data_IF_508862994706
#
_entry.id   IF_508862994706
#
_cell.length_a   1.000
_cell.length_b   1.000
_cell.length_c   1.000
_cell.angle_alpha   90.00
_cell.angle_beta   90.00
_cell.angle_gamma   90.00
#
_symmetry.space_group_name_H-M   'P 1'
#
loop_
_entity.id
_entity.type
_entity.pdbx_description
1 polymer ?
#
# COMPACT_ATOMS: atom_id res chain seq x y z
N UNK A 1 -3.05 1.75 -5.77
CA UNK A 1 -3.46 1.27 -7.32
C UNK A 1 -3.48 -0.16 -8.20
N UNK A 2 -2.86 -1.61 -6.64
CA UNK A 2 -3.32 -2.88 -7.07
C UNK A 2 -4.60 -2.87 -6.37
N UNK A 3 -5.21 -2.32 -5.91
CA UNK A 3 -6.63 -2.35 -5.67
C UNK A 3 -7.82 -2.01 -6.57
N UNK A 4 -7.63 -1.26 -7.70
CA UNK A 4 -8.04 -0.30 -8.92
C UNK A 4 -8.35 -1.34 -10.14
N UNK A 5 -9.92 -1.05 -10.42
CA UNK A 5 -9.96 -2.21 -11.89
C UNK A 5 -10.87 -1.31 -12.51
N UNK A 6 -9.89 -1.54 -13.52
CA UNK A 6 -9.87 -0.68 -14.91
C UNK A 6 -10.03 -1.19 -15.89
N UNK A 7 -10.27 -0.62 -17.25
CA UNK A 7 -9.81 -1.45 -19.13
C UNK A 7 -8.39 -0.99 -18.58
N UNK A 8 -7.36 -1.80 -19.16
CA UNK A 8 -5.94 -1.88 -19.56
C UNK A 8 -5.71 -1.40 -18.78
N UNK A 9 -5.71 -1.50 -17.07
CA UNK A 9 -4.56 -1.72 -16.23
C UNK A 9 -4.50 -3.39 -15.79
N UNK A 10 -5.03 -4.44 -16.66
CA UNK A 10 -4.72 -5.72 -15.80
C UNK A 10 -3.09 -6.38 -15.60
N UNK A 11 -2.57 -6.28 -16.52
CA UNK A 11 -1.27 -6.29 -16.12
C UNK A 11 -0.53 -5.67 -15.25
N UNK A 12 -0.99 -4.52 -14.94
CA UNK A 12 0.02 -3.15 -13.91
C UNK A 12 -0.53 -3.80 -12.78
N UNK A 13 -1.88 -3.66 -12.35
CA UNK A 13 -3.20 -3.80 -11.47
C UNK A 13 -2.73 -5.20 -10.98
N UNK A 14 -2.38 -6.30 -11.64
CA UNK A 14 -2.44 -7.95 -11.18
C UNK A 14 -1.14 -7.99 -10.68
N UNK A 15 -0.16 -7.39 -11.42
CA UNK A 15 1.74 -7.38 -10.89
C UNK A 15 1.79 -6.73 -9.51
N UNK A 16 0.94 -5.70 -9.60
CA UNK A 16 0.87 -5.00 -8.21
C UNK A 16 0.44 -5.50 -6.85
N UNK A 17 -0.85 -5.89 -7.21
CA UNK A 17 -1.43 -6.96 -6.25
C UNK A 17 -0.82 -8.32 -5.76
N UNK A 18 0.04 -8.61 -6.35
CA UNK A 18 0.91 -9.74 -6.15
C UNK A 18 1.85 -10.12 -5.07
N UNK A 19 2.36 -7.75 -5.08
CA UNK A 19 3.30 -7.64 -4.14
C UNK A 19 2.48 -7.38 -2.65
N UNK A 20 1.31 -7.29 -2.53
CA UNK A 20 0.69 -7.75 -1.36
C UNK A 20 0.83 -9.27 -0.34
N UNK A 21 0.68 -9.71 -1.80
CA UNK A 21 1.04 -11.65 -1.29
C UNK A 21 2.35 -12.11 -0.70
N UNK A 22 3.42 -11.20 -1.33
CA UNK A 22 5.26 -11.21 -1.30
C UNK A 22 4.95 -10.70 0.07
N UNK A 23 4.77 -9.58 0.29
CA UNK A 23 5.01 -8.75 1.47
C UNK A 23 4.77 -9.84 2.76
N UNK A 24 3.21 -10.53 2.86
CA UNK A 24 2.68 -11.07 3.45
C UNK A 24 3.45 -12.54 3.85
N UNK A 25 4.46 -13.28 2.78
CA UNK A 25 5.36 -14.30 2.80
C UNK A 25 6.25 -14.21 3.45
N UNK A 26 7.31 -12.85 3.09
CA UNK A 26 8.25 -12.13 3.75
C UNK A 26 8.07 -12.32 4.99
N UNK A 27 6.88 -11.46 5.98
CA UNK A 27 6.52 -11.78 7.08
C UNK A 27 6.50 -13.21 7.87
N UNK A 28 6.10 -13.92 7.01
CA UNK A 28 5.31 -15.16 7.60
C UNK A 28 6.86 -15.82 8.03
N UNK A 29 7.89 -15.80 6.85
CA UNK A 29 9.29 -16.35 7.00
C UNK A 29 10.55 -15.49 7.51
N UNK A 30 10.46 -14.14 7.67
CA UNK A 30 11.75 -13.84 8.33
C UNK A 30 11.25 -13.05 9.44
N UNK A 31 9.71 -12.19 9.66
CA UNK A 31 9.49 -11.70 10.87
C UNK A 31 10.48 -12.10 12.08
N UNK A 32 10.58 -12.83 12.47
CA UNK A 32 11.76 -13.52 14.04
C UNK A 32 12.91 -13.36 13.94
N UNK A 33 13.28 -13.02 12.36
CA UNK A 33 14.42 -12.66 12.08
C UNK A 33 14.54 -11.42 12.37
N UNK A 34 14.04 -10.59 12.46
CA UNK A 34 14.05 -8.58 12.60
C UNK A 34 13.60 -8.62 11.22
N UNK A 35 13.26 -9.13 10.24
CA UNK A 35 12.64 -8.22 9.08
C UNK A 35 11.98 -8.11 8.56
N UNK A 36 10.85 -6.89 8.68
CA UNK A 36 9.88 -6.00 8.30
C UNK A 36 9.90 -5.97 6.89
N UNK A 37 8.63 -6.55 6.30
CA UNK A 37 7.67 -6.31 5.25
C UNK A 37 6.77 -5.22 5.26
N UNK A 38 6.62 -4.23 4.12
CA UNK A 38 5.40 -3.57 4.01
C UNK A 38 5.00 -3.53 2.47
N UNK A 39 3.67 -3.29 2.04
CA UNK A 39 3.40 -3.18 0.58
C UNK A 39 2.48 -1.87 0.67
N UNK A 40 3.33 -1.41 0.00
CA UNK A 40 3.07 0.74 0.14
C UNK A 40 2.59 0.92 -1.22
N UNK A 41 1.45 1.41 -1.28
CA UNK A 41 0.44 2.17 -2.22
C UNK A 41 1.42 3.85 -1.92
N UNK A 42 2.01 4.39 -3.24
CA UNK A 42 2.78 5.71 -2.75
C UNK A 42 1.71 6.98 -3.00
N UNK A 43 0.21 6.73 -3.33
CA UNK A 43 -0.28 7.47 -3.79
C UNK A 43 0.05 7.69 -5.10
N UNK A 44 -0.89 8.90 -5.37
CA UNK A 44 -0.88 9.22 -7.38
C UNK A 44 -0.10 10.57 -7.37
N UNK A 45 1.38 10.13 -7.39
CA UNK A 45 2.28 11.30 -7.38
C UNK A 45 2.30 11.43 -9.26
N UNK A 46 2.82 12.81 -9.50
CA UNK A 46 3.08 13.29 -10.87
C UNK A 46 4.59 13.33 -11.03
N UNK A 47 5.25 12.22 -11.83
CA UNK A 47 6.61 12.01 -12.18
C UNK A 47 6.84 11.58 -13.80
N UNK A 48 7.99 11.77 -13.66
CA UNK A 48 8.50 11.39 -15.29
C UNK A 48 7.67 10.30 -16.07
N UNK A 49 7.78 9.16 -15.12
CA UNK A 49 6.83 7.78 -15.44
C UNK A 49 5.56 7.79 -15.75
N UNK A 50 4.74 9.12 -14.60
CA UNK A 50 3.68 8.71 -14.12
C UNK A 50 3.17 9.69 -15.49
N UNK A 51 3.57 10.72 -16.12
CA UNK A 51 3.54 11.52 -16.99
C UNK A 51 2.48 10.98 -18.23
N UNK A 52 3.33 10.23 -19.22
CA UNK A 52 2.56 9.51 -20.24
C UNK A 52 1.09 9.06 -19.47
N UNK A 53 0.89 8.81 -18.40
CA UNK A 53 -0.25 8.08 -18.04
C UNK A 53 -1.42 8.85 -17.69
N UNK A 54 -0.76 10.34 -17.35
CA UNK A 54 -1.63 11.47 -17.02
C UNK A 54 -2.23 12.22 -18.37
N UNK A 55 -1.14 12.07 -18.83
CA UNK A 55 -1.65 13.01 -20.45
C UNK A 55 -2.92 11.90 -21.12
N UNK A 56 -2.73 10.91 -20.92
CA UNK A 56 -3.60 9.84 -21.80
C UNK A 56 -5.02 9.89 -20.90
N UNK A 57 -4.85 9.88 -19.72
CA UNK A 57 -6.08 9.80 -18.92
C UNK A 57 -6.90 11.30 -19.04
N UNK A 58 -8.55 11.18 -18.73
CA UNK A 58 -9.61 12.05 -19.07
C UNK A 58 -9.28 12.97 -17.18
N UNK A 59 -8.76 14.41 -17.64
CA UNK A 59 -8.48 15.18 -16.29
C UNK A 59 -7.30 14.43 -15.58
N UNK A 60 -6.33 13.90 -16.19
CA UNK A 60 -5.20 13.37 -15.18
C UNK A 60 -4.53 13.78 -14.47
N UNK A 61 -4.16 15.45 -14.97
CA UNK A 61 -3.76 16.39 -13.90
C UNK A 61 -4.57 16.48 -12.42
N UNK A 62 -5.77 15.84 -12.83
CA UNK A 62 -6.61 17.07 -11.05
C UNK A 62 -6.59 14.96 -10.77
N UNK A 63 -6.16 13.62 -11.44
CA UNK A 63 -5.79 12.37 -10.21
C UNK A 63 -4.23 12.77 -9.47
N UNK A 64 -3.61 12.80 -10.11
CA UNK A 64 -2.18 12.87 -9.81
C UNK A 64 -2.03 14.67 -8.49
N UNK A 65 -2.73 13.66 -7.12
CA UNK A 65 -2.61 15.13 -6.23
C UNK A 65 -1.96 15.08 -4.93
N UNK A 66 -0.99 14.06 -5.00
CA UNK A 66 -0.16 13.84 -4.10
C UNK A 66 1.52 14.49 -4.59
N UNK A 67 1.92 14.37 -3.09
CA UNK A 67 3.41 15.03 -3.73
C UNK A 67 4.64 13.52 -3.09
N UNK A 68 5.53 13.59 -3.58
CA UNK A 68 6.65 12.60 -3.19
C UNK A 68 6.67 12.18 -2.16
N UNK A 69 6.95 13.78 -1.12
CA UNK A 69 7.42 13.73 0.30
C UNK A 69 6.15 12.88 1.21
N UNK A 70 4.97 13.05 0.56
CA UNK A 70 3.89 11.78 1.17
C UNK A 70 4.33 10.48 1.21
N UNK A 71 4.82 9.91 0.27
CA UNK A 71 5.26 8.78 0.55
C UNK A 71 6.32 8.16 1.26
N UNK A 72 7.80 9.54 1.33
CA UNK A 72 8.99 9.46 1.65
C UNK A 72 8.30 9.28 3.31
N UNK A 73 7.23 10.11 3.63
CA UNK A 73 7.72 10.07 5.15
C UNK A 73 6.90 9.07 5.86
N UNK A 74 6.03 8.17 4.82
CA UNK A 74 5.44 6.57 5.34
C UNK A 74 6.64 6.13 5.35
N UNK A 75 7.70 5.85 4.67
CA UNK A 75 8.92 5.36 4.32
C UNK A 75 9.29 5.47 5.83
N UNK A 76 9.71 6.59 6.01
CA UNK A 76 11.14 6.90 7.23
C UNK A 76 10.10 6.81 8.35
N UNK A 77 8.84 6.58 8.29
CA UNK A 77 7.99 6.30 9.78
C UNK A 77 7.94 5.08 10.04
N UNK A 78 7.58 4.15 9.07
CA UNK A 78 8.00 2.91 8.87
C UNK A 78 9.03 2.14 9.36
N UNK A 79 10.10 2.66 8.72
CA UNK A 79 11.63 2.48 8.97
C UNK A 79 12.28 2.71 10.37
N UNK A 80 11.25 3.41 11.39
CA UNK A 80 11.42 4.05 12.72
C UNK A 80 11.16 2.46 13.39
N UNK A 81 10.33 1.56 12.94
CA UNK A 81 10.07 0.79 13.80
C UNK A 81 9.26 0.60 14.64
N UNK A 82 8.44 1.97 15.02
CA UNK A 82 7.01 2.57 15.73
C UNK A 82 6.17 1.35 15.42
N UNK A 83 5.92 1.37 14.29
CA UNK A 83 4.59 0.60 12.95
C UNK A 83 5.00 -1.31 12.46
N UNK A 84 6.32 -1.38 13.50
CA UNK A 84 6.28 -2.90 13.14
C UNK A 84 5.40 -3.93 12.81
N UNK A 85 3.94 -3.83 13.66
CA UNK A 85 2.99 -4.70 14.02
C UNK A 85 2.40 -4.83 12.50
N UNK A 86 2.40 -3.63 11.97
CA UNK A 86 2.04 -3.86 10.30
C UNK A 86 2.79 -4.46 8.86
N UNK A 87 3.99 -5.23 9.73
CA UNK A 87 4.49 -6.14 8.78
C UNK A 87 3.41 -6.71 8.27
N UNK A 88 4.19 -7.67 7.05
CA UNK A 88 2.89 -7.93 5.80
C UNK A 88 1.66 -7.73 5.61
N UNK A 89 1.46 -6.44 5.61
CA UNK A 89 0.30 -5.63 5.07
C UNK A 89 0.63 -4.28 4.32
N UNK A 90 -0.80 -4.57 3.36
CA UNK A 90 -0.81 -3.36 2.44
C UNK A 90 -1.02 -2.23 3.10
N UNK A 91 -0.57 -1.16 3.09
CA UNK A 91 -0.73 0.05 2.81
C UNK A 91 -1.09 1.82 2.46
N UNK A 92 -1.29 2.45 2.50
CA UNK A 92 -1.39 3.49 1.32
C UNK A 92 -1.43 5.16 2.14
N UNK A 93 0.11 5.35 1.70
CA UNK A 93 0.26 6.53 2.05
C UNK A 93 -0.80 7.77 1.51
N UNK A 94 -1.57 7.95 1.16
CA UNK A 94 -2.57 8.80 1.99
C UNK A 94 -3.24 8.49 3.14
N UNK A 95 -3.38 7.39 3.49
CA UNK A 95 -3.74 7.54 4.81
C UNK A 95 -3.71 7.98 6.14
N UNK A 96 -3.78 8.20 6.90
CA UNK A 96 -3.51 9.04 7.76
C UNK A 96 -3.04 7.80 9.25
N UNK A 97 -1.78 7.52 9.23
CA UNK A 97 -0.84 6.40 10.03
C UNK A 97 -1.54 7.21 11.93
N UNK A 98 -1.83 8.12 11.99
CA UNK A 98 -1.88 8.00 13.44
C UNK A 98 -3.24 7.40 13.53
N UNK A 99 -4.59 7.89 13.02
CA UNK A 99 -5.69 7.57 13.30
C UNK A 99 -5.67 5.84 12.71
N UNK A 100 -4.63 5.00 11.98
CA UNK A 100 -4.62 3.90 12.13
C UNK A 100 -4.22 3.28 13.08
N UNK A 101 -2.94 3.49 13.89
CA UNK A 101 -2.42 3.34 15.32
C UNK A 101 -3.51 2.92 16.12
N UNK A 102 -4.98 4.08 16.19
CA UNK A 102 -6.15 3.99 16.92
C UNK A 102 -6.75 2.68 16.44
N UNK A 103 -6.68 2.13 15.63
CA UNK A 103 -7.04 0.88 15.18
C UNK A 103 -6.91 -0.48 15.52
N UNK A 104 -5.24 -0.27 15.62
CA UNK A 104 -3.80 -1.18 16.00
C UNK A 104 -4.91 -3.02 16.10
N UNK A 105 -5.56 -2.61 17.67
CA UNK A 105 -6.27 -3.80 18.36
C UNK A 105 -6.99 -4.60 17.77
N UNK A 106 -8.04 -3.81 16.76
CA UNK A 106 -8.73 -4.65 15.28
C UNK A 106 -8.29 -4.91 14.14
N UNK A 107 -7.21 -4.12 13.97
CA UNK A 107 -6.44 -4.76 12.54
C UNK A 107 -5.70 -6.24 12.98
N UNK A 108 -4.86 -5.97 13.81
CA UNK A 108 -3.96 -6.89 14.30
C UNK A 108 -5.54 -8.32 14.62
N UNK A 109 -6.11 -8.02 15.60
CA UNK A 109 -7.28 -9.37 15.19
C UNK A 109 -7.62 -9.75 14.38
N UNK A 110 -8.43 -8.65 13.91
CA UNK A 110 -9.42 -8.99 12.35
C UNK A 110 -7.56 -9.82 11.50
N UNK A 111 -6.66 -9.40 11.29
CA UNK A 111 -5.50 -9.57 10.62
C UNK A 111 -5.92 -8.90 9.43
N UNK A 112 -6.08 -8.16 9.59
CA UNK A 112 -6.92 -6.96 8.45
C UNK A 112 -5.70 -6.15 7.35
N UNK A 113 -6.24 -5.38 6.40
CA UNK A 113 -5.39 -4.99 5.76
C UNK A 113 -4.46 -5.94 4.83
N UNK A 114 -5.19 -7.12 4.34
CA UNK A 114 -4.62 -8.24 3.77
C UNK A 114 -5.88 -8.17 2.92
N UNK A 115 -5.44 -9.14 1.38
CA UNK A 115 -6.10 -9.36 0.55
C UNK A 115 -6.77 -10.65 0.84
N UNK A 116 -8.07 -11.15 1.08
CA UNK A 116 -8.69 -11.72 1.71
C UNK A 116 -10.27 -12.21 0.84
N UNK A 117 -10.67 -13.17 0.81
CA UNK A 117 -12.03 -14.09 0.01
C UNK A 117 -12.79 -13.43 1.43
N UNK A 118 -13.71 -12.87 1.12
CA UNK A 118 -14.65 -13.00 2.24
C UNK A 118 -16.25 -13.33 2.07
N UNK A 119 -16.37 -14.17 2.89
CA UNK A 119 -17.68 -15.14 2.99
C UNK A 119 -18.41 -14.10 3.80
N UNK A 120 -19.85 -14.48 3.28
CA UNK A 120 -21.29 -13.47 3.59
C UNK A 120 -21.69 -13.74 4.63
N UNK A 121 -20.70 -14.67 5.52
CA UNK A 121 -21.47 -15.38 6.78
C UNK A 121 -20.01 -14.89 8.02
#
# INVERSE_FOLDING_TARGET
MAQLRVPGGSAYNIAKHSINRLAEWIDIEYSEQGVKSFAIHPGAVLTELSTPFAQWLPNGKEVFTQTPELSAWTYVRLTCGMDDWLSGRYLDATMDLDKLVKLKTKIVEQDALKNRLALPF
#
